data_IF_926875957267
#
_entry.id   IF_926875957267
#
_cell.length_a   1.000
_cell.length_b   1.000
_cell.length_c   1.000
_cell.angle_alpha   90.00
_cell.angle_beta   90.00
_cell.angle_gamma   90.00
#
_symmetry.space_group_name_H-M   'P 1'
#
loop_
_entity.id
_entity.type
_entity.pdbx_description
1 polymer ?
#
# COMPACT_ATOMS: atom_id res chain seq x y z
N UNK A 1 -2.61 6.40 3.56
CA UNK A 1 -2.01 6.00 2.14
C UNK A 1 -1.83 4.94 1.13
N UNK A 2 -1.93 3.62 1.78
CA UNK A 2 -1.99 2.68 1.08
C UNK A 2 -3.22 2.82 -0.50
N UNK A 3 -4.37 2.90 0.09
CA UNK A 3 -5.41 3.22 -1.24
C UNK A 3 -5.28 3.93 -1.93
N UNK A 4 -4.86 5.31 -1.97
CA UNK A 4 -4.19 6.65 -2.42
C UNK A 4 -3.16 5.79 -3.43
N UNK A 5 -2.17 5.34 -3.29
CA UNK A 5 -0.99 4.62 -3.99
C UNK A 5 -1.45 3.38 -5.02
N UNK A 6 -2.49 3.02 -4.64
CA UNK A 6 -3.31 1.33 -5.16
C UNK A 6 -3.90 2.69 -6.34
N UNK A 7 -4.65 3.37 -6.13
CA UNK A 7 -5.66 3.61 -7.08
C UNK A 7 -4.34 4.77 -8.18
N UNK A 8 -3.81 5.68 -7.69
CA UNK A 8 -2.78 5.59 -8.73
C UNK A 8 -1.72 5.01 -10.14
N UNK A 9 -1.03 3.57 -9.26
CA UNK A 9 -0.88 2.73 -9.89
C UNK A 9 -1.55 2.49 -10.82
N UNK A 10 -2.85 1.66 -10.38
CA UNK A 10 -3.77 1.48 -11.29
C UNK A 10 -4.33 2.28 -12.41
N UNK A 11 -3.70 3.60 -12.13
CA UNK A 11 -4.62 4.77 -13.40
C UNK A 11 -3.35 4.71 -13.82
N UNK A 12 -2.04 5.16 -13.56
CA UNK A 12 -0.78 5.45 -14.05
C UNK A 12 -0.16 4.36 -15.65
N UNK A 13 -0.36 2.95 -14.68
CA UNK A 13 0.03 1.89 -15.29
C UNK A 13 -0.80 0.84 -15.96
N UNK A 14 -2.30 1.35 -15.99
CA UNK A 14 -2.74 0.55 -16.40
C UNK A 14 -3.45 -1.02 -15.28
N UNK A 15 -2.81 -1.16 -14.76
CA UNK A 15 -2.30 -2.52 -13.46
C UNK A 15 -4.14 -2.81 -13.20
N UNK A 16 -4.63 -4.06 -13.22
CA UNK A 16 -5.26 -4.76 -12.75
C UNK A 16 -5.52 -5.66 -11.60
N UNK A 17 -4.11 -5.97 -11.01
CA UNK A 17 -3.32 -7.05 -10.17
C UNK A 17 -2.97 -6.07 -9.30
N UNK A 18 -3.46 -4.62 -8.49
CA UNK A 18 -2.74 -4.02 -7.40
C UNK A 18 -3.54 -4.56 -6.20
N UNK A 19 -3.14 -4.97 -4.86
CA UNK A 19 -3.95 -5.27 -4.02
C UNK A 19 -3.01 -4.23 -2.33
N UNK A 20 -3.59 -4.11 -1.62
CA UNK A 20 -3.53 -3.91 -0.71
C UNK A 20 -3.65 -4.78 0.68
N UNK A 21 -2.45 -5.29 1.34
CA UNK A 21 -2.52 -6.20 2.24
C UNK A 21 -2.44 -5.63 2.96
N UNK A 22 -2.76 -6.12 4.65
CA UNK A 22 -3.33 -5.93 6.24
C UNK A 22 -2.24 -7.18 6.52
N UNK A 23 -1.61 -6.72 7.20
CA UNK A 23 -0.53 -7.54 8.02
C UNK A 23 -0.97 -6.76 9.42
N UNK A 24 -0.80 -8.06 10.79
CA UNK A 24 -1.38 -8.16 12.09
C UNK A 24 -0.42 -8.71 12.69
N UNK A 25 0.24 -8.37 13.86
CA UNK A 25 0.11 -8.76 15.07
C UNK A 25 -0.91 -9.61 15.91
N UNK A 26 -0.45 -11.14 16.04
CA UNK A 26 -1.65 -12.14 17.29
C UNK A 26 -1.44 -10.80 18.53
N UNK A 27 -0.49 -10.09 18.93
CA UNK A 27 -0.43 -9.78 20.52
C UNK A 27 -0.11 -8.01 20.49
N UNK A 28 -1.47 -7.29 20.84
CA UNK A 28 -1.69 -5.92 20.28
C UNK A 28 -2.37 -5.39 19.20
N UNK A 29 -3.15 -4.84 19.41
CA UNK A 29 -4.27 -4.53 17.69
C UNK A 29 -3.18 -3.61 17.25
N UNK A 30 -1.88 -3.54 16.82
CA UNK A 30 -1.47 -3.15 15.73
C UNK A 30 -1.22 -3.74 13.91
N UNK A 31 -2.21 -3.00 13.45
CA UNK A 31 -1.70 -3.35 12.04
C UNK A 31 -0.69 -2.57 11.40
N UNK A 32 -0.61 -2.81 10.14
CA UNK A 32 0.45 -2.43 8.96
C UNK A 32 -0.46 -3.17 7.66
N UNK A 33 -0.04 -1.96 6.74
CA UNK A 33 -0.93 -2.04 5.46
C UNK A 33 0.48 -1.40 4.43
N UNK A 34 0.66 -2.76 3.39
CA UNK A 34 1.50 -2.37 2.21
C UNK A 34 0.43 -2.50 0.99
N UNK A 35 1.04 -2.09 -0.21
CA UNK A 35 0.45 -2.33 -1.41
C UNK A 35 1.16 -3.33 -2.11
N UNK A 36 0.67 -4.52 -2.89
CA UNK A 36 1.09 -5.33 -3.80
C UNK A 36 0.58 -5.52 -5.28
N UNK A 37 1.75 -5.09 -6.10
CA UNK A 37 1.68 -5.28 -7.62
C UNK A 37 1.94 -6.82 -8.16
N UNK A 38 1.58 -7.64 -8.29
CA UNK A 38 2.21 -9.19 -8.42
C UNK A 38 2.71 -9.67 -7.14
N UNK A 39 3.96 -9.61 -7.62
CA UNK A 39 5.22 -10.03 -5.90
C UNK A 39 6.11 -9.01 -6.14
N UNK A 40 5.79 -7.52 -6.33
CA UNK A 40 6.48 -6.54 -5.68
C UNK A 40 5.23 -5.61 -4.56
N UNK A 41 6.06 -5.68 -3.49
CA UNK A 41 5.91 -4.85 -2.52
C UNK A 41 6.35 -3.11 -2.54
N UNK A 42 4.95 -2.50 -2.47
CA UNK A 42 5.33 -0.92 -2.29
C UNK A 42 4.51 -0.58 -1.02
N UNK A 43 5.62 0.37 -0.06
CA UNK A 43 5.66 0.51 0.90
C UNK A 43 6.11 2.15 1.20
N UNK A 44 5.14 3.01 1.04
CA UNK A 44 5.70 4.41 1.80
C UNK A 44 5.62 4.86 3.28
N UNK A 45 5.31 4.10 3.51
CA UNK A 45 4.87 4.03 5.31
C UNK A 45 5.81 3.19 6.11
N UNK A 46 6.75 2.64 5.44
CA UNK A 46 7.89 1.81 5.96
C UNK A 46 8.22 2.40 7.14
N UNK A 47 8.93 3.63 6.96
CA UNK A 47 9.69 4.76 7.52
C UNK A 47 8.81 4.75 8.97
N UNK A 48 8.05 4.70 8.97
CA UNK A 48 7.13 4.84 10.45
C UNK A 48 7.77 3.72 11.34
N UNK A 49 8.97 3.08 11.22
CA UNK A 49 9.52 2.01 11.82
C UNK A 49 10.76 2.43 11.81
N UNK A 50 11.26 2.39 13.08
CA UNK A 50 12.68 2.76 13.10
C UNK A 50 13.99 2.03 12.19
N UNK A 51 14.49 2.74 11.44
CA UNK A 51 15.62 1.59 10.73
C UNK A 51 15.31 1.44 9.16
N UNK A 52 13.95 1.45 9.20
CA UNK A 52 13.43 1.26 7.77
C UNK A 52 13.27 2.21 6.58
N UNK A 53 13.69 2.41 5.40
CA UNK A 53 13.20 3.63 4.38
C UNK A 53 12.05 2.56 3.42
N UNK A 54 11.28 3.65 2.85
CA UNK A 54 9.94 3.28 2.08
C UNK A 54 10.38 2.55 0.87
N UNK A 55 9.47 1.53 1.03
CA UNK A 55 9.65 0.10 0.01
C UNK A 55 9.28 0.28 -0.84
N UNK A 56 9.91 0.32 -2.42
CA UNK A 56 9.92 0.44 -3.53
C UNK A 56 9.94 -0.57 -4.61
N UNK A 57 9.21 -1.45 -4.52
CA UNK A 57 9.54 -2.79 -6.04
C UNK A 57 10.33 -3.52 -5.37
N UNK A 58 10.37 -3.84 -3.81
CA UNK A 58 10.84 -5.01 -3.32
C UNK A 58 10.35 -6.12 -3.31
N UNK A 59 10.85 -7.48 -3.21
CA UNK A 59 9.93 -8.80 -3.43
C UNK A 59 9.91 -9.15 -2.12
N UNK A 60 10.48 -8.75 -0.97
CA UNK A 60 10.46 -9.61 0.48
C UNK A 60 11.28 -8.14 1.09
N UNK A 61 10.41 -7.95 2.41
CA UNK A 61 11.59 -6.94 3.42
C UNK A 61 11.20 -8.02 4.72
N UNK A 62 12.24 -7.76 5.80
CA UNK A 62 11.89 -8.65 6.92
C UNK A 62 10.98 -8.16 7.29
N UNK A 63 10.86 -6.49 7.77
CA UNK A 63 9.43 -6.03 8.29
C UNK A 63 8.07 -6.63 8.32
N UNK A 64 7.76 -7.10 6.76
CA UNK A 64 6.29 -7.60 6.95
C UNK A 64 6.06 -9.68 7.72
N UNK A 65 7.56 -9.62 7.71
CA UNK A 65 7.69 -10.92 8.89
C UNK A 65 7.00 -10.76 10.53
N UNK A 66 7.51 -9.22 10.70
CA UNK A 66 6.76 -9.01 12.34
C UNK A 66 5.34 -8.82 12.46
N UNK A 67 4.81 -9.03 11.40
CA UNK A 67 3.07 -8.93 11.11
C UNK A 67 2.59 -10.27 10.64
N UNK A 68 2.72 -11.42 11.13
CA UNK A 68 2.43 -12.73 10.79
C UNK A 68 1.53 -13.02 9.76
N UNK A 69 0.34 -12.31 10.53
CA UNK A 69 -1.23 -12.67 10.53
C UNK A 69 -1.80 -11.78 8.85
N UNK A 70 -1.58 -12.37 7.29
CA UNK A 70 -1.66 -11.05 6.29
C UNK A 70 -3.37 -11.47 5.75
N UNK A 71 -4.17 -10.84 5.20
CA UNK A 71 -4.82 -10.85 4.34
C UNK A 71 -5.03 -9.71 3.27
N UNK A 72 -5.68 -9.81 2.33
CA UNK A 72 -6.10 -8.69 1.55
C UNK A 72 -7.03 -7.93 2.16
N UNK A 73 -6.84 -6.25 2.22
CA UNK A 73 -7.79 -5.73 2.81
C UNK A 73 -9.00 -5.53 1.34
N UNK A 74 -10.28 -5.80 1.78
CA UNK A 74 -11.47 -5.53 0.72
C UNK A 74 -12.10 -4.26 1.36
N UNK A 75 -12.04 -3.57 2.22
CA UNK A 75 -12.39 -2.01 2.31
C UNK A 75 -11.35 -1.24 1.39
N UNK A 76 -12.34 -0.60 0.56
CA UNK A 76 -12.15 0.43 -0.35
C UNK A 76 -12.37 1.99 -0.23
N UNK A 77 -13.98 1.71 0.23
CA UNK A 77 -14.54 2.93 0.43
C UNK A 77 -14.11 4.01 1.11
N UNK A 78 -13.22 4.43 1.85
CA UNK A 78 -12.89 5.35 3.29
C UNK A 78 -12.14 6.22 2.06
N UNK A 79 -11.73 5.85 0.75
CA UNK A 79 -10.54 6.45 -0.08
C UNK A 79 -11.70 6.88 -0.99
N UNK A 80 -12.33 8.05 -1.99
CA UNK A 80 -12.88 7.83 -3.03
C UNK A 80 -11.53 8.12 -4.46
N UNK A 81 -12.04 6.81 -4.90
CA UNK A 81 -11.18 6.77 -6.79
C UNK A 81 -11.27 7.79 -7.06
N UNK A 82 -12.67 7.98 -7.45
CA UNK A 82 -12.60 9.79 -8.55
C UNK A 82 -12.08 10.63 -7.91
N UNK A 83 -11.90 11.07 -7.04
CA UNK A 83 -11.16 11.99 -6.33
C UNK A 83 -10.21 12.40 -6.15
N UNK A 84 -9.60 11.35 -5.96
CA UNK A 84 -7.70 10.67 -6.09
C UNK A 84 -7.49 11.17 -7.76
N UNK A 85 -7.74 10.16 -8.63
CA UNK A 85 -7.73 9.85 -9.65
C UNK A 85 -7.94 11.61 -10.41
N UNK A 86 -8.90 12.26 -10.15
CA UNK A 86 -9.35 13.88 -10.55
C UNK A 86 -7.61 14.80 -9.58
N UNK A 87 -7.62 14.29 -8.95
CA UNK A 87 -6.50 15.07 -8.41
C UNK A 87 -5.29 14.90 -9.06
N UNK A 88 -4.90 13.61 -9.26
CA UNK A 88 -3.76 13.12 -9.94
C UNK A 88 -3.44 13.99 -11.46
N UNK A 89 -4.77 13.91 -12.49
CA UNK A 89 -4.75 14.32 -13.25
C UNK A 89 -4.51 15.88 -13.85
N UNK A 90 -5.15 16.59 -12.28
CA UNK A 90 -4.58 17.92 -12.47
C UNK A 90 -3.38 18.56 -11.83
N UNK A 91 -2.44 16.94 -11.42
CA UNK A 91 -0.96 17.71 -10.76
C UNK A 91 -1.03 17.88 -9.38
N UNK A 92 -2.33 17.72 -8.35
CA UNK A 92 -2.20 17.94 -6.85
C UNK A 92 -1.93 16.86 -6.92
N UNK A 93 -1.59 15.79 -6.53
CA UNK A 93 -0.83 14.43 -6.05
C UNK A 93 -0.07 14.35 -7.00
N UNK A 94 1.01 14.41 -6.73
CA UNK A 94 2.31 13.71 -7.58
C UNK A 94 2.50 12.74 -7.62
N UNK A 95 3.10 11.75 -8.64
CA UNK A 95 3.14 10.39 -8.80
C UNK A 95 4.56 10.70 -9.49
#
# INVERSE_FOLDING_TARGET
>A
MSLILTYLLEEKYELDNVRVFKGSKACGYEHHFWVMVGDWIYDLTAHQFAGHDPKIGVLADPLFFSYPDWSVEQSRDFVDRACVIAAYRRGVIPF
#
